data_IF_002730890739
#
_entry.id   IF_002730890739
#
_cell.length_a   1.000
_cell.length_b   1.000
_cell.length_c   1.000
_cell.angle_alpha   90.00
_cell.angle_beta   90.00
_cell.angle_gamma   90.00
#
_symmetry.space_group_name_H-M   'P 1'
#
loop_
_entity.id
_entity.type
_entity.pdbx_description
1 polymer ?
#
# COMPACT_ATOMS: atom_id res chain seq x y z
N UNK A 1 23.12 17.00 -0.37
CA UNK A 1 23.20 16.06 -0.44
C UNK A 1 21.43 15.33 0.18
N UNK A 2 21.22 15.09 -1.25
CA UNK A 2 19.96 14.60 -1.03
C UNK A 2 19.69 13.19 -0.32
N UNK A 3 19.08 12.91 1.00
CA UNK A 3 18.99 11.40 1.90
C UNK A 3 18.06 10.67 0.65
N UNK A 4 18.93 9.89 -0.24
CA UNK A 4 18.21 8.86 -1.21
C UNK A 4 17.27 7.26 -0.38
N UNK A 5 17.54 7.53 0.73
CA UNK A 5 16.67 7.17 1.47
C UNK A 5 15.31 7.01 2.00
N UNK A 6 15.31 8.78 1.95
CA UNK A 6 14.38 9.52 2.44
C UNK A 6 13.28 9.60 1.46
N UNK A 7 14.39 9.62 -0.04
CA UNK A 7 13.17 9.58 -1.47
C UNK A 7 12.81 8.47 -1.30
N UNK A 8 13.34 7.25 -1.18
CA UNK A 8 13.13 5.88 -1.43
C UNK A 8 11.72 5.40 -0.61
N UNK A 9 11.82 5.66 0.26
CA UNK A 9 10.43 5.68 1.57
C UNK A 9 9.67 6.63 0.90
N UNK A 10 9.76 7.85 0.40
CA UNK A 10 8.46 8.54 -0.27
C UNK A 10 7.93 8.19 -1.52
N UNK A 11 8.78 7.74 -2.32
CA UNK A 11 8.15 7.10 -3.11
C UNK A 11 7.81 6.01 -2.85
N UNK A 12 7.66 4.94 -2.49
CA UNK A 12 7.13 3.65 -2.18
C UNK A 12 5.99 4.14 -1.28
N UNK A 13 6.19 4.79 -0.23
CA UNK A 13 4.76 5.56 0.42
C UNK A 13 3.45 6.02 -1.04
N UNK A 14 4.12 7.24 -1.66
CA UNK A 14 3.00 7.64 -2.79
C UNK A 14 2.61 6.35 -3.41
N UNK A 15 3.30 5.33 -3.60
CA UNK A 15 3.11 4.10 -4.62
C UNK A 15 1.56 3.32 -3.88
N UNK A 16 2.05 3.31 -2.76
CA UNK A 16 0.52 2.45 -2.03
C UNK A 16 -0.75 3.81 -1.94
N UNK A 17 -0.82 4.39 -1.59
CA UNK A 17 -1.39 6.09 -1.96
C UNK A 17 -2.36 5.31 -2.88
N UNK A 18 -2.01 6.02 -4.22
CA UNK A 18 -2.08 5.65 -5.59
C UNK A 18 -2.91 4.83 -5.72
N UNK A 19 -2.03 3.43 -5.66
CA UNK A 19 -3.22 2.79 -5.45
C UNK A 19 -4.13 1.89 -5.14
N UNK A 20 -4.32 2.59 -3.23
CA UNK A 20 -5.84 2.64 -2.51
C UNK A 20 -6.46 3.28 -3.22
N UNK A 21 -6.19 4.36 -3.89
CA UNK A 21 -7.14 5.50 -4.36
C UNK A 21 -7.64 4.92 -5.64
N UNK A 22 -6.94 4.39 -6.63
CA UNK A 22 -7.08 3.68 -7.72
C UNK A 22 -7.70 2.44 -7.82
N UNK A 23 -8.23 2.00 -6.32
CA UNK A 23 -9.09 0.77 -5.97
C UNK A 23 -10.59 1.47 -5.82
N UNK A 24 -10.59 2.55 -5.99
CA UNK A 24 -11.73 3.03 -5.17
C UNK A 24 -12.26 2.75 -3.64
N UNK A 25 -11.05 2.52 -2.65
CA UNK A 25 -11.19 2.36 -1.56
C UNK A 25 -11.09 3.62 -0.76
N UNK A 26 -10.44 4.57 -1.19
CA UNK A 26 -10.03 6.01 -0.75
C UNK A 26 -10.18 6.91 -2.12
N UNK A 27 -10.19 8.19 -1.03
CA UNK A 27 -10.35 9.19 -1.91
C UNK A 27 -8.69 9.84 -1.92
N UNK A 28 -8.35 10.82 -2.75
CA UNK A 28 -7.47 11.57 -3.33
C UNK A 28 -7.87 12.86 -1.56
N UNK A 29 -8.70 13.29 -1.69
CA UNK A 29 -9.41 14.06 -0.24
C UNK A 29 -8.86 13.78 1.10
N UNK A 30 -8.95 11.76 0.58
CA UNK A 30 -8.72 11.82 2.24
C UNK A 30 -7.38 11.69 3.26
N UNK A 31 -7.12 12.94 4.01
CA UNK A 31 -5.75 13.14 4.63
C UNK A 31 -5.35 12.46 5.74
N UNK A 32 -6.55 11.61 5.91
CA UNK A 32 -6.27 10.03 7.15
C UNK A 32 -5.24 8.94 6.26
N UNK A 33 -5.36 9.19 4.87
CA UNK A 33 -4.39 8.50 3.71
C UNK A 33 -3.29 8.62 3.51
N UNK A 34 -2.57 9.68 3.86
CA UNK A 34 -1.84 10.53 3.61
C UNK A 34 -0.51 10.75 5.23
N UNK A 35 -1.64 10.58 6.13
CA UNK A 35 -1.02 10.52 7.51
C UNK A 35 -0.37 9.16 8.07
N UNK A 36 -0.82 7.81 7.14
CA UNK A 36 -0.09 6.80 7.04
C UNK A 36 0.88 6.94 7.39
N UNK A 37 2.06 5.75 7.57
CA UNK A 37 3.04 5.05 8.24
C UNK A 37 3.15 4.23 6.85
N UNK A 38 4.49 4.03 6.22
CA UNK A 38 4.70 2.76 5.62
C UNK A 38 4.01 1.06 5.71
N UNK A 39 4.52 1.19 6.86
CA UNK A 39 3.88 -0.11 6.91
C UNK A 39 2.64 -0.57 6.76
N UNK A 40 1.59 0.59 7.71
CA UNK A 40 -0.13 1.05 7.42
C UNK A 40 -0.45 0.75 6.09
N UNK A 41 0.44 1.71 5.16
CA UNK A 41 -0.10 1.64 3.65
C UNK A 41 0.44 0.19 2.87
N UNK A 42 1.02 -0.84 3.26
CA UNK A 42 1.67 -1.45 3.12
C UNK A 42 0.91 -3.00 3.46
N UNK A 43 0.26 -2.95 4.76
CA UNK A 43 -1.18 -3.65 5.36
C UNK A 43 -1.89 -3.57 4.47
N UNK A 44 -2.92 -2.72 4.34
CA UNK A 44 -3.84 -2.03 3.79
C UNK A 44 -3.62 -3.18 2.54
N UNK A 45 -2.89 -2.61 1.53
CA UNK A 45 -2.09 -2.90 0.02
C UNK A 45 -2.22 -4.27 0.23
N UNK A 46 -1.97 -5.02 1.07
CA UNK A 46 -1.82 -6.88 1.46
C UNK A 46 -3.26 -6.83 1.40
N UNK A 47 -4.16 -6.55 2.39
CA UNK A 47 -5.30 -6.81 2.20
C UNK A 47 -6.80 -6.62 0.98
N UNK A 48 -6.32 -5.48 0.32
CA UNK A 48 -6.74 -5.44 -0.59
C UNK A 48 -6.86 -5.54 -2.33
N UNK A 49 -5.54 -5.91 -2.04
CA UNK A 49 -4.47 -7.04 -3.46
C UNK A 49 -4.04 -8.14 -2.61
N UNK A 50 -5.36 -8.95 -2.62
CA UNK A 50 -4.77 -10.21 -1.89
C UNK A 50 -3.73 -11.12 -3.34
N UNK A 51 -2.28 -10.97 -3.16
CA UNK A 51 -1.81 -11.48 -4.32
C UNK A 51 -2.36 -13.33 -3.73
N UNK A 52 -2.93 -13.90 -5.80
CA UNK A 52 -4.11 -14.90 -5.41
C UNK A 52 -2.40 -15.89 -6.01
N UNK A 53 -1.85 -16.05 -4.61
CA UNK A 53 -1.47 -16.92 -4.80
C UNK A 53 -2.42 -18.45 -4.52
N UNK A 54 -2.61 -19.03 -5.04
CA UNK A 54 -3.38 -20.09 -5.20
C UNK A 54 -3.44 -20.80 -4.29
N UNK A 55 -4.62 -21.11 -3.26
CA UNK A 55 -4.27 -21.92 -2.40
C UNK A 55 -4.82 -23.74 -2.88
N UNK A 56 -3.40 -24.03 -3.70
CA UNK A 56 -3.52 -25.41 -3.55
C UNK A 56 -3.95 -26.21 -2.56
N UNK A 57 -5.41 -26.59 -2.45
CA UNK A 57 -6.15 -27.46 -2.15
C UNK A 57 -5.12 -28.72 -1.30
N UNK A 58 -5.25 -28.66 -0.10
CA UNK A 58 -4.98 -30.11 0.97
C UNK A 58 -5.66 -30.03 2.02
N UNK A 59 -7.03 -30.12 2.27
CA UNK A 59 -7.85 -30.89 3.37
C UNK A 59 -7.51 -32.28 3.07
N UNK A 60 -6.58 -32.44 4.33
CA UNK A 60 -6.46 -34.15 4.68
C UNK A 60 -6.51 -34.21 6.42
#
# INVERSE_FOLDING_TARGET
>A
MTNQLRKGVETLKLFYINRLIESGLYNASDDDLYSLTLSELQIIFKKTFPQKNTLNTEST
#
